data_IF_717899879088
#
_entry.id   IF_717899879088
#
_cell.length_a   1.000
_cell.length_b   1.000
_cell.length_c   1.000
_cell.angle_alpha   90.00
_cell.angle_beta   90.00
_cell.angle_gamma   90.00
#
_symmetry.space_group_name_H-M   'P 1'
#
loop_
_entity.id
_entity.type
_entity.pdbx_description
1 polymer ?
#
# COMPACT_ATOMS: atom_id res chain seq x y z
N UNK A 1 0.90 -6.44 -1.49
CA UNK A 1 0.02 -6.29 -3.40
C UNK A 1 0.71 -7.21 -4.41
N UNK A 2 -0.20 -8.50 -5.03
CA UNK A 2 0.26 -8.89 -5.47
C UNK A 2 0.21 -8.10 -7.31
N UNK A 3 1.44 -8.13 -7.48
CA UNK A 3 1.56 -7.49 -8.86
C UNK A 3 0.65 -8.27 -10.20
N UNK A 4 -0.40 -7.54 -11.07
CA UNK A 4 -0.99 -8.05 -12.21
C UNK A 4 0.14 -7.10 -13.68
N UNK A 5 0.27 -6.56 -13.70
CA UNK A 5 1.39 -6.07 -14.49
C UNK A 5 2.50 -5.48 -14.21
N UNK A 6 3.64 -5.35 -14.54
CA UNK A 6 4.52 -4.40 -14.94
C UNK A 6 4.59 -3.06 -15.64
N UNK A 7 5.14 -1.71 -15.07
CA UNK A 7 5.03 -0.92 -16.22
C UNK A 7 6.46 -1.28 -17.27
N UNK A 8 6.22 -0.46 -18.41
CA UNK A 8 6.68 -1.16 -19.80
C UNK A 8 8.34 -0.90 -19.34
N UNK A 9 8.99 -0.18 -18.52
CA UNK A 9 10.08 0.52 -18.36
C UNK A 9 10.53 -0.57 -17.43
N UNK A 10 9.85 -1.07 -16.34
CA UNK A 10 10.26 -2.23 -15.03
C UNK A 10 10.28 -3.69 -16.20
N UNK A 11 8.79 -4.03 -16.93
CA UNK A 11 8.89 -4.92 -17.59
C UNK A 11 9.96 -5.26 -18.46
N UNK A 12 10.67 -4.55 -19.44
CA UNK A 12 11.61 -4.69 -20.18
C UNK A 12 13.01 -4.93 -19.11
N UNK A 13 13.23 -4.01 -18.01
CA UNK A 13 13.98 -4.43 -16.99
C UNK A 13 14.32 -5.84 -16.44
N UNK A 14 13.13 -6.50 -16.06
CA UNK A 14 13.14 -7.57 -15.29
C UNK A 14 12.67 -8.57 -16.40
N UNK A 15 12.24 -8.47 -17.23
CA UNK A 15 11.78 -9.56 -18.19
C UNK A 15 12.67 -11.42 -17.90
N UNK A 16 14.01 -11.06 -18.06
CA UNK A 16 14.75 -12.47 -18.34
C UNK A 16 14.71 -12.78 -16.45
N UNK A 17 14.64 -12.26 -15.26
CA UNK A 17 14.86 -12.18 -14.16
C UNK A 17 13.74 -12.92 -13.43
N UNK A 18 12.33 -12.60 -13.87
CA UNK A 18 11.48 -12.88 -13.29
C UNK A 18 10.66 -14.17 -13.31
N UNK A 19 10.83 -14.59 -14.60
CA UNK A 19 10.21 -15.99 -15.17
C UNK A 19 9.02 -16.08 -14.68
N UNK A 20 8.78 -17.08 -13.70
CA UNK A 20 7.07 -17.43 -13.23
C UNK A 20 6.83 -17.10 -11.57
N UNK A 21 7.90 -15.58 -11.94
CA UNK A 21 7.48 -15.52 -9.95
C UNK A 21 6.64 -14.41 -9.76
N UNK A 22 5.70 -14.99 -8.66
CA UNK A 22 4.57 -13.99 -8.71
C UNK A 22 5.29 -12.70 -7.78
N UNK A 23 5.45 -11.66 -8.46
CA UNK A 23 5.75 -10.79 -7.63
C UNK A 23 4.76 -9.77 -7.13
N UNK A 24 5.02 -9.15 -5.15
CA UNK A 24 4.82 -9.06 -4.75
C UNK A 24 5.19 -7.81 -4.28
N UNK A 25 4.57 -6.05 -3.93
CA UNK A 25 4.77 -4.88 -3.35
C UNK A 25 4.15 -5.11 -2.02
N UNK A 26 5.44 -4.54 -1.23
CA UNK A 26 5.45 -4.36 -0.01
C UNK A 26 5.25 -2.89 0.41
N UNK A 27 3.88 -2.77 0.96
CA UNK A 27 3.96 -1.42 0.92
C UNK A 27 3.52 -1.24 2.64
N UNK A 28 3.81 0.29 3.57
CA UNK A 28 3.63 -0.06 5.05
C UNK A 28 3.02 1.08 5.13
N UNK A 29 1.94 0.91 6.22
CA UNK A 29 0.92 1.75 7.06
C UNK A 29 0.76 1.95 8.24
N UNK A 30 0.69 3.44 9.02
CA UNK A 30 0.45 3.30 10.13
C UNK A 30 -0.91 3.39 10.41
N UNK A 31 -1.73 3.37 9.39
CA UNK A 31 -3.45 3.58 9.41
C UNK A 31 -4.11 1.83 8.71
N UNK A 32 -4.25 1.76 9.56
CA UNK A 32 -4.81 -0.23 8.29
C UNK A 32 -5.74 0.36 8.14
N UNK A 33 -6.89 0.93 9.06
CA UNK A 33 -8.54 1.18 8.39
C UNK A 33 -8.70 2.04 6.83
N UNK A 34 -7.81 2.38 6.67
CA UNK A 34 -7.63 3.34 5.18
C UNK A 34 -7.38 2.32 4.08
N UNK A 35 -6.96 0.93 4.50
CA UNK A 35 -6.58 -0.24 3.34
C UNK A 35 -7.63 -0.85 2.83
N UNK A 36 -9.17 -1.25 3.34
CA UNK A 36 -10.12 -1.15 2.28
C UNK A 36 -10.37 -0.35 1.17
N UNK A 37 -9.92 1.06 1.56
CA UNK A 37 -10.19 1.95 0.42
C UNK A 37 -8.88 2.44 -0.39
N UNK A 38 -7.71 1.58 -0.46
CA UNK A 38 -6.79 1.92 -1.14
C UNK A 38 -7.23 1.76 -3.00
N UNK A 39 -6.24 3.00 -3.34
CA UNK A 39 -6.59 2.85 -4.65
C UNK A 39 -5.18 3.44 -5.34
N UNK A 40 -4.44 3.70 -4.63
CA UNK A 40 -2.85 3.76 -5.35
C UNK A 40 -1.55 2.86 -4.56
N UNK A 41 -0.68 2.96 -4.95
CA UNK A 41 0.79 2.54 -4.21
C UNK A 41 1.70 3.97 -4.83
N UNK A 42 2.22 3.96 -3.61
CA UNK A 42 3.58 5.42 -4.41
C UNK A 42 5.21 5.14 -4.09
N UNK A 43 5.96 5.34 -5.15
CA UNK A 43 7.28 5.31 -4.91
C UNK A 43 7.65 6.44 -5.55
N UNK A 44 9.35 6.70 -4.72
CA UNK A 44 9.84 7.80 -4.53
C UNK A 44 10.92 7.36 -5.61
N UNK A 45 10.79 8.62 -6.96
CA UNK A 45 11.45 8.58 -8.60
C UNK A 45 13.13 8.10 -8.32
N UNK A 46 13.87 8.44 -7.65
CA UNK A 46 14.97 8.26 -7.39
C UNK A 46 15.36 7.12 -5.96
N UNK A 47 14.53 6.89 -5.75
CA UNK A 47 14.58 5.55 -5.03
C UNK A 47 14.88 3.91 -5.56
N UNK A 48 16.00 4.12 -5.06
CA UNK A 48 16.26 2.18 -5.32
C UNK A 48 15.37 1.36 -4.77
N UNK A 49 14.77 0.27 -5.72
CA UNK A 49 13.83 -0.75 -5.29
C UNK A 49 14.32 -2.03 -5.48
N UNK A 50 14.76 -3.13 -4.60
CA UNK A 50 15.21 -3.98 -4.77
C UNK A 50 13.79 -5.62 -4.70
N UNK A 51 13.96 -6.05 -5.65
CA UNK A 51 13.14 -7.21 -6.25
C UNK A 51 14.04 -8.32 -5.62
N UNK A 52 13.36 -9.38 -4.52
CA UNK A 52 14.22 -10.27 -3.34
C UNK A 52 12.98 -11.17 -3.24
N UNK A 53 13.98 -12.86 -3.45
CA UNK A 53 13.45 -14.02 -3.72
C UNK A 53 13.90 -14.64 -2.28
N UNK A 54 13.02 -14.75 -1.49
CA UNK A 54 13.11 -15.97 -0.13
C UNK A 54 13.31 -16.98 -0.99
N UNK A 55 14.30 -17.27 0.26
CA UNK A 55 15.50 -18.99 -0.08
C UNK A 55 13.95 -19.98 0.44
N UNK A 56 12.92 -19.31 1.20
CA UNK A 56 11.64 -20.50 1.50
C UNK A 56 10.60 -20.15 0.75
N UNK A 57 10.57 -19.53 -0.41
CA UNK A 57 9.89 -19.18 -0.95
C UNK A 57 9.75 -19.26 -2.47
N UNK A 58 10.05 -20.20 -3.10
CA UNK A 58 10.28 -20.55 -4.94
C UNK A 58 9.59 -19.73 -5.85
N UNK A 59 8.03 -19.78 -5.14
CA UNK A 59 7.38 -18.91 -5.96
C UNK A 59 7.04 -17.64 -5.95
N UNK A 60 7.69 -17.11 -5.22
CA UNK A 60 7.17 -15.42 -4.73
C UNK A 60 8.22 -14.52 -4.82
N UNK A 61 8.10 -13.10 -5.36
CA UNK A 61 9.23 -12.20 -5.23
C UNK A 61 8.52 -10.99 -4.51
N UNK A 62 9.43 -10.50 -3.71
CA UNK A 62 8.72 -9.09 -2.70
C UNK A 62 9.80 -8.06 -3.02
N UNK A 63 9.33 -6.68 -3.76
CA UNK A 63 9.34 -5.31 -4.02
C UNK A 63 9.56 -4.26 -3.07
N UNK A 64 10.70 -4.02 -2.60
CA UNK A 64 10.82 -2.83 -1.39
C UNK A 64 11.85 -2.46 -1.52
N UNK A 65 11.69 -1.13 -1.24
CA UNK A 65 13.24 0.25 -1.28
C UNK A 65 14.43 -1.03 -0.81
N UNK A 66 15.81 -0.86 -1.37
CA UNK A 66 16.83 -1.58 -1.19
C UNK A 66 17.29 -0.95 0.02
N UNK A 67 17.29 0.23 0.87
CA UNK A 67 17.39 0.69 1.77
C UNK A 67 17.11 -0.12 3.16
N UNK A 68 15.57 -0.43 2.93
CA UNK A 68 14.83 -0.82 3.54
C UNK A 68 15.17 -2.67 4.22
N UNK A 69 16.05 -3.50 2.81
CA UNK A 69 16.16 -4.81 3.36
C UNK A 69 15.96 -5.32 4.85
N UNK A 70 17.70 -4.50 4.80
CA UNK A 70 18.04 -5.16 6.17
C UNK A 70 17.21 -4.87 7.45
N UNK A 71 15.69 -4.16 7.61
CA UNK A 71 14.55 -3.74 8.56
C UNK A 71 13.59 -5.03 8.48
N UNK A 72 13.59 -5.60 7.24
CA UNK A 72 12.70 -6.88 7.49
C UNK A 72 13.69 -8.20 6.96
N UNK A 73 14.87 -8.06 7.43
CA UNK A 73 15.70 -9.25 7.74
C UNK A 73 15.11 -11.00 8.32
N UNK A 74 14.27 -10.20 9.65
CA UNK A 74 13.77 -10.88 10.00
C UNK A 74 12.37 -11.72 9.80
N UNK A 75 11.41 -11.38 8.81
CA UNK A 75 10.66 -11.38 8.44
C UNK A 75 10.69 -12.15 7.00
N UNK A 76 11.48 -11.80 6.09
CA UNK A 76 11.61 -12.30 4.75
C UNK A 76 12.70 -13.18 4.84
N UNK A 77 13.59 -13.52 5.90
CA UNK A 77 14.61 -14.64 6.29
C UNK A 77 16.08 -14.59 5.04
N UNK A 78 16.81 -15.15 4.99
CA UNK A 78 17.64 -15.17 3.60
C UNK A 78 17.18 -14.71 2.31
N UNK A 79 17.24 -13.98 1.62
CA UNK A 79 17.10 -13.51 0.29
C UNK A 79 17.53 -13.38 -0.30
N UNK A 80 17.62 -14.05 -1.58
CA UNK A 80 18.35 -13.04 -2.74
C UNK A 80 17.89 -12.07 -3.22
N UNK A 81 18.85 -11.00 -3.59
CA UNK A 81 18.60 -9.67 -4.21
C UNK A 81 18.20 -10.02 -5.76
N UNK A 82 17.42 -10.35 -6.31
CA UNK A 82 17.48 -10.85 -8.07
C UNK A 82 17.43 -9.78 -8.91
N UNK A 83 17.09 -8.51 -8.63
CA UNK A 83 17.24 -6.95 -9.56
C UNK A 83 16.40 -6.14 -8.71
N UNK A 84 17.30 -4.96 -9.02
CA UNK A 84 17.07 -3.52 -8.46
C UNK A 84 16.21 -2.36 -9.67
N UNK A 85 15.69 -1.52 -9.20
CA UNK A 85 15.20 -0.77 -10.36
C UNK A 85 15.06 0.55 -9.86
N UNK A 86 15.05 1.79 -10.16
CA UNK A 86 14.71 2.76 -9.68
C UNK A 86 13.36 3.38 -9.79
N UNK A 87 12.15 3.71 -8.83
CA UNK A 87 11.11 4.36 -8.33
C UNK A 87 10.42 4.58 -9.64
N UNK A 88 11.22 5.62 -10.67
CA UNK A 88 10.61 6.10 -12.22
C UNK A 88 10.00 4.88 -12.94
N UNK A 89 11.34 4.01 -13.24
CA UNK A 89 10.63 2.66 -13.59
C UNK A 89 9.37 1.96 -13.41
N UNK A 90 8.95 1.62 -12.07
CA UNK A 90 7.72 1.69 -11.55
C UNK A 90 6.60 2.11 -11.74
N UNK A 91 6.28 3.34 -12.31
CA UNK A 91 5.15 4.25 -12.31
C UNK A 91 4.54 3.29 -13.38
N UNK A 92 3.16 3.25 -13.25
CA UNK A 92 2.59 2.49 -14.01
C UNK A 92 2.01 1.23 -13.84
N UNK A 93 3.19 0.37 -13.36
CA UNK A 93 2.80 -0.68 -12.91
C UNK A 93 1.61 -1.10 -12.11
N UNK A 94 0.44 -2.47 -11.94
CA UNK A 94 -0.71 -2.13 -11.63
C UNK A 94 -0.54 -3.82 -10.88
N UNK A 95 -1.50 -3.67 -10.25
CA UNK A 95 -1.46 -4.70 -8.85
C UNK A 95 -2.74 -5.01 -8.19
N UNK A 96 -2.89 -6.10 -7.86
CA UNK A 96 -4.69 -6.45 -7.61
C UNK A 96 -4.77 -5.61 -6.06
N UNK A 97 -6.09 -5.33 -5.62
CA UNK A 97 -6.37 -4.73 -4.58
C UNK A 97 -6.31 -5.87 -3.68
N UNK A 98 -6.04 -5.32 -2.34
CA UNK A 98 -6.43 -5.99 -1.38
C UNK A 98 -7.58 -6.21 -0.66
N UNK A 99 -8.94 -5.90 -1.24
CA UNK A 99 -10.03 -5.90 -1.16
C UNK A 99 -10.53 -5.47 -1.97
N UNK A 100 -12.34 -6.00 -2.39
CA UNK A 100 -12.81 -6.15 -3.70
C UNK A 100 -13.57 -4.92 -4.09
N UNK A 101 -13.75 -4.21 -2.66
CA UNK A 101 -15.06 -3.19 -2.17
C UNK A 101 -15.05 -2.47 -3.50
N UNK A 102 -14.00 -1.76 -4.48
CA UNK A 102 -13.67 -0.60 -5.46
C UNK A 102 -12.86 -1.23 -6.37
N UNK A 103 -12.64 -2.57 -6.76
CA UNK A 103 -11.96 -3.22 -7.69
C UNK A 103 -12.48 -2.64 -9.07
N UNK A 104 -13.29 -2.10 -9.30
CA UNK A 104 -14.08 -1.59 -10.53
C UNK A 104 -13.72 -0.23 -10.70
N UNK A 105 -12.76 0.36 -9.52
CA UNK A 105 -12.21 1.86 -9.99
C UNK A 105 -11.09 2.21 -10.99
N UNK A 106 -11.92 3.08 -12.12
CA UNK A 106 -11.48 2.96 -13.20
C UNK A 106 -9.71 3.96 -12.52
N UNK A 107 -8.88 3.62 -13.38
CA UNK A 107 -7.16 4.26 -12.81
C UNK A 107 -6.74 3.80 -12.32
N UNK A 108 -7.36 3.48 -10.92
CA UNK A 108 -6.44 2.73 -9.76
C UNK A 108 -5.89 1.64 -10.25
N UNK A 109 -5.18 1.36 -8.75
CA UNK A 109 -4.86 0.09 -8.58
C UNK A 109 -3.56 0.14 -9.41
N UNK A 110 -2.80 1.31 -9.36
CA UNK A 110 -0.95 1.21 -10.28
C UNK A 110 -0.98 2.45 -8.97
N UNK A 111 0.75 2.07 -9.48
CA UNK A 111 2.04 2.89 -8.91
C UNK A 111 2.28 4.27 -9.76
N UNK A 112 2.03 5.08 -8.41
CA UNK A 112 2.24 6.69 -8.60
C UNK A 112 3.80 6.66 -7.84
N UNK A 113 4.17 7.57 -9.27
CA UNK A 113 5.72 8.35 -8.58
C UNK A 113 5.36 9.71 -8.08
N UNK A 114 6.30 9.13 -6.34
CA UNK A 114 6.19 11.06 -5.76
C UNK A 114 7.17 11.10 -4.85
N UNK A 115 7.16 12.41 -4.65
CA UNK A 115 8.63 12.84 -4.27
C UNK A 115 8.91 13.13 -2.93
N UNK A 116 7.53 13.19 -1.97
CA UNK A 116 7.35 12.61 -0.88
C UNK A 116 7.80 11.69 -0.12
N UNK A 117 7.94 10.46 -0.75
CA UNK A 117 8.33 9.08 -0.67
C UNK A 117 9.33 8.95 0.47
N UNK A 118 9.63 8.54 1.34
CA UNK A 118 11.31 8.55 1.99
C UNK A 118 11.72 6.59 2.40
N UNK A 119 12.50 6.78 2.84
CA UNK A 119 13.01 5.37 3.15
C UNK A 119 13.47 5.39 5.18
N UNK A 120 12.93 6.25 5.62
CA UNK A 120 13.56 6.81 6.89
C UNK A 120 12.47 5.57 7.32
N UNK A 121 11.53 5.81 7.43
CA UNK A 121 10.48 4.74 8.16
C UNK A 121 10.00 3.53 6.98
N UNK A 122 8.98 2.41 7.51
CA UNK A 122 8.51 1.10 6.43
C UNK A 122 9.45 0.95 5.18
N UNK A 123 9.01 0.51 4.31
CA UNK A 123 9.55 -0.03 2.99
C UNK A 123 10.00 0.79 2.04
N UNK A 124 9.90 1.59 2.19
CA UNK A 124 9.93 2.86 1.16
C UNK A 124 8.75 3.08 -0.11
N UNK A 125 7.46 2.15 0.43
CA UNK A 125 6.35 1.91 -0.76
C UNK A 125 5.06 2.22 0.33
N UNK A 126 4.46 3.43 -0.35
CA UNK A 126 3.19 4.10 0.46
C UNK A 126 2.03 3.94 -0.44
N UNK A 127 0.74 3.32 0.40
CA UNK A 127 -0.51 3.17 -0.16
C UNK A 127 -0.79 4.61 -0.41
N UNK A 128 -1.90 4.21 -0.88
CA UNK A 128 -2.88 5.78 -1.29
C UNK A 128 -4.45 5.81 -1.10
N UNK A 129 -4.92 6.67 -0.46
CA UNK A 129 -6.28 5.91 -0.09
C UNK A 129 -7.13 7.78 -0.01
N UNK A 130 -8.28 7.84 -0.41
CA UNK A 130 -8.87 9.01 -0.36
C UNK A 130 -9.08 10.12 0.92
N UNK A 131 -8.12 9.51 2.06
CA UNK A 131 -8.65 10.60 3.30
C UNK A 131 -7.09 11.64 3.70
N UNK A 132 -6.31 11.55 2.87
CA UNK A 132 -5.36 12.58 2.93
C UNK A 132 -5.41 13.40 1.81
N UNK A 133 -5.44 14.68 2.16
CA UNK A 133 -5.38 16.15 1.07
C UNK A 133 -4.78 15.55 0.23
N UNK A 134 -3.50 15.66 0.35
CA UNK A 134 -2.30 14.82 -1.07
C UNK A 134 -2.76 13.62 -2.07
N UNK A 135 -2.91 12.38 -0.94
CA UNK A 135 -3.89 11.26 -1.44
C UNK A 135 -4.93 11.93 -2.32
N UNK A 136 -5.56 12.38 -1.83
CA UNK A 136 -7.37 12.69 -2.84
C UNK A 136 -6.66 14.11 -3.93
N UNK A 137 -5.93 14.97 -3.62
CA UNK A 137 -5.19 15.64 -4.86
C UNK A 137 -4.76 14.72 -6.00
N UNK A 138 -3.98 13.68 -5.80
CA UNK A 138 -3.00 13.08 -6.95
C UNK A 138 -4.18 12.18 -7.21
N UNK A 139 -5.26 11.50 -6.43
CA UNK A 139 -5.75 10.74 -7.14
C UNK A 139 -7.21 11.49 -8.02
N UNK A 140 -7.23 12.43 -7.90
CA UNK A 140 -8.39 13.41 -8.41
C UNK A 140 -7.51 13.89 -9.79
N UNK A 141 -6.72 14.38 -10.18
CA UNK A 141 -5.66 14.89 -10.61
C UNK A 141 -5.60 13.34 -11.76
N UNK A 142 -5.26 12.43 -11.45
CA UNK A 142 -5.65 10.99 -12.65
C UNK A 142 -6.92 10.61 -12.69
N UNK A 143 -7.97 11.32 -12.15
CA UNK A 143 -9.26 10.78 -12.89
C UNK A 143 -9.88 9.89 -12.54
N UNK A 144 -9.59 9.14 -11.38
CA UNK A 144 -9.24 8.25 -10.43
C UNK A 144 -10.84 8.87 -9.60
N UNK A 145 -12.02 8.00 -9.47
CA UNK A 145 -13.38 7.90 -8.73
C UNK A 145 -12.66 7.85 -7.40
N UNK A 146 -13.49 8.61 -6.58
CA UNK A 146 -12.96 9.01 -5.16
C UNK A 146 -14.00 8.46 -4.49
N UNK A 147 -13.98 6.92 -3.54
CA UNK A 147 -14.58 6.07 -2.96
C UNK A 147 -14.63 6.86 -1.67
N UNK A 148 -15.03 7.79 -0.78
CA UNK A 148 -15.09 8.27 0.34
C UNK A 148 -16.31 7.25 1.35
N UNK A 149 -15.70 6.12 1.77
CA UNK A 149 -16.69 5.06 2.49
C UNK A 149 -16.34 4.94 3.86
N UNK A 150 -16.51 6.43 4.50
CA UNK A 150 -16.63 6.99 5.73
C UNK A 150 -18.02 7.91 6.00
N UNK A 151 -18.75 7.77 6.62
CA UNK A 151 -19.92 8.41 7.11
C UNK A 151 -19.04 9.23 8.25
N UNK A 152 -20.36 10.48 8.09
CA UNK A 152 -19.78 11.67 9.12
C UNK A 152 -19.22 11.52 10.47
N UNK A 153 -20.36 9.82 11.08
CA UNK A 153 -19.87 9.59 12.29
C UNK A 153 -18.22 8.88 12.52
N UNK A 154 -17.64 8.83 11.31
CA UNK A 154 -16.49 8.29 11.48
C UNK A 154 -16.66 6.76 11.02
N UNK A 155 -17.55 6.03 10.80
CA UNK A 155 -17.94 4.77 10.42
C UNK A 155 -17.99 4.03 9.25
N UNK A 156 -17.64 2.76 8.80
CA UNK A 156 -17.77 2.44 7.70
C UNK A 156 -19.36 2.25 6.91
N UNK A 157 -19.65 2.72 5.60
CA UNK A 157 -20.54 2.77 5.33
C UNK A 157 -20.96 1.29 4.47
N UNK A 158 -22.07 1.25 3.30
CA UNK A 158 -22.19 0.12 3.15
C UNK A 158 -21.54 -0.48 1.71
N UNK A 159 -20.15 0.36 1.40
CA UNK A 159 -19.50 0.24 0.67
C UNK A 159 -18.44 -0.76 0.79
N UNK A 160 -18.51 -0.17 2.01
CA UNK A 160 -17.51 -1.65 2.74
C UNK A 160 -17.84 -2.58 3.86
N UNK A 161 -18.95 -3.47 3.02
CA UNK A 161 -19.87 -4.59 3.52
C UNK A 161 -19.41 -4.83 5.20
N UNK A 162 -17.92 -5.81 5.23
CA UNK A 162 -17.25 -6.53 5.66
C UNK A 162 -16.74 -6.03 7.09
N UNK A 163 -17.20 -4.64 7.21
CA UNK A 163 -16.36 -3.59 8.42
C UNK A 163 -17.78 -2.40 8.51
N UNK A 164 -18.96 -2.31 7.78
CA UNK A 164 -20.40 -1.58 8.04
C UNK A 164 -20.59 -1.51 9.17
N UNK A 165 -20.46 0.12 9.45
CA UNK A 165 -20.86 0.22 10.86
C UNK A 165 -20.04 0.33 11.59
N UNK A 166 -18.80 -0.26 11.33
CA UNK A 166 -17.61 -0.34 12.74
C UNK A 166 -17.28 1.55 12.84
N UNK A 167 -16.71 1.82 13.61
CA UNK A 167 -15.61 2.96 13.72
C UNK A 167 -14.09 2.46 12.96
N UNK A 168 -13.88 3.33 12.45
CA UNK A 168 -12.83 3.09 11.58
C UNK A 168 -11.94 2.45 12.25
N UNK A 169 -11.52 3.29 13.17
CA UNK A 169 -10.14 2.98 14.20
C UNK A 169 -10.66 1.52 15.08
N UNK A 170 -11.65 1.04 15.62
CA UNK A 170 -11.97 0.08 15.80
C UNK A 170 -11.59 -1.56 14.92
N UNK A 171 -11.90 -1.10 13.73
CA UNK A 171 -12.15 -1.56 12.74
C UNK A 171 -10.33 -2.42 12.13
N UNK A 172 -9.52 -1.57 12.68
CA UNK A 172 -8.34 -1.58 12.73
C UNK A 172 -7.35 -3.09 12.78
N UNK A 173 -8.15 -3.81 14.15
CA UNK A 173 -7.94 -4.86 14.29
C UNK A 173 -8.75 -5.84 13.55
N UNK A 174 -10.12 -5.53 13.04
CA UNK A 174 -10.44 -6.99 12.41
C UNK A 174 -9.86 -6.38 11.04
N UNK A 175 -9.70 -5.73 10.32
CA UNK A 175 -9.11 -5.68 9.27
C UNK A 175 -7.98 -6.37 9.17
N UNK A 176 -6.51 -5.92 10.04
CA UNK A 176 -5.28 -6.79 10.29
C UNK A 176 -5.72 -8.18 10.33
N UNK A 177 -6.58 -8.58 11.21
CA UNK A 177 -6.53 -10.01 11.45
C UNK A 177 -7.48 -10.97 9.70
N UNK A 178 -7.74 -9.77 9.30
CA UNK A 178 -8.45 -10.65 7.87
C UNK A 178 -7.33 -10.43 6.98
N UNK A 179 -6.43 -9.58 6.46
CA UNK A 179 -4.88 -9.61 6.29
C UNK A 179 -4.46 -11.02 6.56
N UNK A 180 -3.74 -10.93 7.55
CA UNK A 180 -3.36 -12.05 8.12
C UNK A 180 -4.02 -13.16 7.91
N UNK A 181 -5.01 -13.47 7.82
CA UNK A 181 -5.47 -15.22 7.46
C UNK A 181 -5.52 -15.10 5.91
N UNK A 182 -5.73 -14.00 5.23
CA UNK A 182 -5.55 -14.30 3.60
C UNK A 182 -4.07 -14.41 3.12
N UNK A 183 -2.73 -14.48 3.91
CA UNK A 183 -1.33 -14.75 3.83
C UNK A 183 -0.99 -13.23 3.44
N UNK A 184 -1.57 -11.72 3.35
CA UNK A 184 -0.74 -10.96 2.89
C UNK A 184 -0.21 -9.86 3.60
N UNK A 185 -0.16 -9.65 5.24
CA UNK A 185 0.76 -9.16 6.56
C UNK A 185 2.24 -9.82 6.44
N UNK A 186 3.16 -9.17 6.09
CA UNK A 186 4.45 -9.88 5.99
C UNK A 186 4.75 -8.98 8.09
N UNK A 187 4.45 -8.21 7.94
CA UNK A 187 4.77 -7.59 9.47
C UNK A 187 4.23 -6.55 10.11
N UNK A 188 3.27 -7.09 11.40
CA UNK A 188 2.68 -6.16 12.57
C UNK A 188 2.99 -5.80 13.71
N UNK A 189 3.44 -4.86 14.09
CA UNK A 189 3.90 -4.46 15.44
C UNK A 189 2.94 -2.79 16.01
N UNK A 190 3.17 -2.47 16.69
CA UNK A 190 2.55 -1.64 17.62
C UNK A 190 3.84 -0.24 17.22
N UNK A 191 3.32 0.57 16.72
CA UNK A 191 3.71 1.75 16.05
C UNK A 191 3.99 2.98 16.69
N UNK A 192 4.95 3.84 17.78
CA UNK A 192 4.46 5.18 18.04
C UNK A 192 4.37 6.10 17.10
N UNK A 193 3.37 6.95 16.99
CA UNK A 193 3.78 8.06 15.93
C UNK A 193 2.93 9.22 16.58
N UNK A 194 2.86 10.40 15.76
CA UNK A 194 2.04 11.66 16.32
C UNK A 194 1.07 11.41 15.49
N UNK A 195 -0.14 11.41 16.01
CA UNK A 195 -1.34 11.71 15.45
C UNK A 195 -2.40 12.42 15.60
N UNK A 196 -3.08 13.50 14.79
CA UNK A 196 -3.56 14.81 15.03
C UNK A 196 -5.14 14.54 16.05
N UNK A 197 -4.89 15.14 17.33
CA UNK A 197 -6.19 14.91 17.88
C UNK A 197 -7.24 16.08 17.67
N UNK A 198 -8.29 16.26 18.74
CA UNK A 198 -9.27 17.19 18.49
C UNK A 198 -8.82 17.73 19.86
N UNK A 199 -8.48 19.30 20.23
CA UNK A 199 -7.87 19.91 21.06
C UNK A 199 -9.15 20.01 21.67
N UNK A 200 -10.03 19.93 21.53
CA UNK A 200 -11.45 20.16 22.55
C UNK A 200 -11.36 18.61 23.55
N UNK A 201 -12.56 17.53 22.79
CA UNK A 201 -12.55 16.66 22.94
C UNK A 201 -11.41 15.04 23.30
N UNK A 202 -10.07 15.59 22.75
CA UNK A 202 -9.20 14.57 22.38
C UNK A 202 -9.08 13.28 21.80
N UNK A 203 -10.18 12.87 21.18
CA UNK A 203 -10.71 12.35 20.11
C UNK A 203 -9.89 12.22 18.98
N UNK A 204 -8.70 11.30 18.31
CA UNK A 204 -8.44 11.08 17.24
C UNK A 204 -9.48 11.91 15.91
N UNK A 205 -8.81 12.73 14.91
CA UNK A 205 -9.50 12.91 13.87
C UNK A 205 -9.33 12.02 12.50
N UNK A 206 -10.56 11.93 11.68
CA UNK A 206 -10.32 11.58 10.46
C UNK A 206 -10.55 12.64 9.29
N UNK A 207 -9.10 12.54 8.31
CA UNK A 207 -9.40 13.55 7.09
C UNK A 207 -9.65 13.04 6.45
N UNK A 208 -11.10 13.59 5.84
CA UNK A 208 -11.80 13.16 4.42
C UNK A 208 -12.24 14.51 3.63
N UNK A 209 -12.21 14.29 2.40
CA UNK A 209 -13.07 15.46 1.54
C UNK A 209 -14.33 15.11 2.07
N UNK A 210 -14.68 16.74 1.77
CA UNK A 210 -16.32 17.36 1.53
C UNK A 210 -16.36 18.13 0.70
N UNK A 211 -17.73 17.82 0.27
CA UNK A 211 -18.21 18.78 -0.91
C UNK A 211 -18.36 20.01 -0.48
#
# INVERSE_FOLDING_TARGET
FSVKKLSDAAGVALADVLGDLQLNILAWTTTPWTLPSNLGLAVGPEIEYSIIKPANQNEKGYLLATAALAKYEKELGEAEVIATVPGHALEGTSYEPLFPFFADAQGAFKVFVLYFVTTEDGTGIVHLAPYGEDDFELLNAHGIEIPVAVDHQGKFDSRVPDYQGQMVFDANANIIKDLKAQGRVIRHESYRHSYPHCWRCKTPLIYYARD
#
